data_IF_337044229747
#
_entry.id   IF_337044229747
#
_cell.length_a   1.000
_cell.length_b   1.000
_cell.length_c   1.000
_cell.angle_alpha   90.00
_cell.angle_beta   90.00
_cell.angle_gamma   90.00
#
_symmetry.space_group_name_H-M   'P 1'
#
loop_
_entity.id
_entity.type
_entity.pdbx_description
1 polymer ?
#
# COMPACT_ATOMS: atom_id res chain seq x y z
N UNK A 1 -0.46 -11.04 4.29
CA UNK A 1 -1.92 -9.87 5.01
C UNK A 1 -1.97 -9.36 5.92
N UNK A 2 -1.40 -8.58 6.91
CA UNK A 2 -1.70 -7.87 8.19
C UNK A 2 -2.72 -7.24 8.19
N UNK A 3 -3.84 -7.20 8.32
CA UNK A 3 -5.32 -6.38 8.22
C UNK A 3 -5.01 -6.07 10.01
N UNK A 4 -4.92 -4.89 10.04
CA UNK A 4 -5.44 -3.98 11.28
C UNK A 4 -5.42 -3.05 11.88
N UNK A 5 -6.03 -2.30 12.64
CA UNK A 5 -5.83 -0.70 12.75
C UNK A 5 -4.54 -0.56 12.38
N UNK A 6 -4.84 -0.23 10.89
CA UNK A 6 -3.39 1.16 10.51
C UNK A 6 -3.20 2.31 11.39
N UNK A 7 -2.71 2.86 11.63
CA UNK A 7 -2.20 4.15 12.85
C UNK A 7 -2.22 4.67 11.81
N UNK A 8 -1.91 5.09 10.99
CA UNK A 8 -2.52 6.22 10.15
C UNK A 8 -3.80 6.67 9.61
N UNK A 9 -4.87 5.62 9.78
CA UNK A 9 -6.18 5.72 10.36
C UNK A 9 -6.70 6.99 9.09
N UNK A 10 -6.38 6.60 7.66
CA UNK A 10 -6.95 7.45 6.52
C UNK A 10 -8.88 7.17 6.70
N UNK A 11 -9.37 8.11 6.44
CA UNK A 11 -10.73 8.09 6.55
C UNK A 11 -10.98 7.56 5.40
N UNK A 12 -10.61 7.63 3.85
CA UNK A 12 -10.65 6.98 2.75
C UNK A 12 -10.09 5.09 2.20
N UNK A 13 -9.49 4.84 3.52
CA UNK A 13 -8.93 3.61 3.31
C UNK A 13 -9.82 2.39 3.19
N UNK A 14 -9.43 1.76 2.03
CA UNK A 14 -10.42 0.65 1.69
C UNK A 14 -10.57 -0.50 2.50
N UNK A 15 -9.29 -0.57 3.24
CA UNK A 15 -9.06 -1.53 4.72
C UNK A 15 -9.91 -1.38 5.56
N UNK A 16 -10.20 -0.08 6.17
CA UNK A 16 -11.02 0.13 7.21
C UNK A 16 -12.41 0.37 6.90
N UNK A 17 -12.84 0.21 5.46
CA UNK A 17 -14.04 -0.11 5.28
C UNK A 17 -14.51 -0.94 4.22
N UNK A 18 -13.65 -1.97 4.47
CA UNK A 18 -13.96 -2.85 3.92
C UNK A 18 -15.49 -3.76 5.06
N UNK A 19 -16.33 -4.37 4.04
CA UNK A 19 -17.59 -4.63 4.44
C UNK A 19 -17.91 -6.12 5.07
N UNK A 20 -18.03 -6.34 6.21
CA UNK A 20 -18.41 -7.67 6.64
C UNK A 20 -18.17 -8.54 6.03
N UNK A 21 -18.33 -9.02 4.68
CA UNK A 21 -18.30 -10.11 3.89
C UNK A 21 -16.81 -10.25 3.74
N UNK A 22 -16.20 -9.02 3.18
CA UNK A 22 -14.59 -9.05 3.23
C UNK A 22 -13.66 -9.23 4.38
N UNK A 23 -14.70 -8.90 5.31
CA UNK A 23 -13.83 -9.23 6.35
C UNK A 23 -13.36 -10.49 7.20
N UNK A 24 -14.99 -10.90 6.79
CA UNK A 24 -14.80 -12.59 7.35
C UNK A 24 -13.90 -13.35 5.91
N UNK A 25 -13.89 -12.93 5.08
CA UNK A 25 -12.79 -13.68 3.94
C UNK A 25 -11.86 -13.79 4.40
N UNK A 26 -11.29 -12.06 4.59
CA UNK A 26 -9.47 -11.83 4.84
C UNK A 26 -9.27 -12.69 6.32
N UNK A 27 -10.31 -12.90 7.06
CA UNK A 27 -10.04 -13.70 8.60
C UNK A 27 -10.03 -14.93 7.90
N UNK A 28 -10.59 -15.74 7.39
CA UNK A 28 -10.23 -17.25 6.96
C UNK A 28 -9.44 -17.80 5.77
N UNK A 29 -8.75 -16.22 5.32
CA UNK A 29 -7.52 -16.26 4.44
C UNK A 29 -6.42 -16.08 5.22
N UNK A 30 -6.45 -15.12 6.30
CA UNK A 30 -5.62 -14.81 7.42
C UNK A 30 -5.16 -15.86 8.55
N UNK A 31 -4.73 -16.87 8.15
CA UNK A 31 -4.64 -18.02 8.58
C UNK A 31 -4.14 -18.37 9.90
N UNK A 32 -4.84 -19.25 11.11
CA UNK A 32 -4.39 -18.19 12.40
C UNK A 32 -4.26 -17.32 12.77
N UNK A 33 -5.29 -16.51 12.21
CA UNK A 33 -5.49 -15.06 12.85
C UNK A 33 -6.81 -14.74 13.92
N UNK A 34 -7.64 -16.42 13.37
CA UNK A 34 -8.89 -16.38 14.48
C UNK A 34 -9.28 -15.75 15.77
N UNK A 35 -7.82 -15.63 16.37
CA UNK A 35 -7.77 -15.23 18.18
C UNK A 35 -7.61 -13.73 18.11
N UNK A 36 -6.93 -13.11 17.21
CA UNK A 36 -6.29 -11.64 16.93
C UNK A 36 -7.27 -11.10 16.13
N UNK A 37 -8.17 -11.68 15.68
CA UNK A 37 -9.38 -10.73 14.88
C UNK A 37 -11.04 -10.46 15.74
N UNK A 38 -10.68 -9.45 16.34
CA UNK A 38 -12.01 -9.06 17.25
C UNK A 38 -13.16 -8.18 16.64
N UNK A 39 -14.83 -8.77 16.58
CA UNK A 39 -15.60 -7.74 15.76
C UNK A 39 -15.52 -6.37 16.82
N UNK A 40 -15.65 -5.23 16.01
CA UNK A 40 -15.53 -4.21 17.40
C UNK A 40 -17.12 -3.41 17.15
N UNK A 41 -17.33 -3.52 18.13
CA UNK A 41 -18.64 -2.75 18.11
C UNK A 41 -18.37 -1.22 18.49
N UNK A 42 -19.35 0.02 18.16
CA UNK A 42 -19.15 1.21 17.97
C UNK A 42 -17.41 2.04 18.56
N UNK A 43 -17.17 2.31 17.21
CA UNK A 43 -17.80 3.32 15.94
C UNK A 43 -17.70 2.46 14.47
N UNK A 44 -17.06 1.46 14.71
CA UNK A 44 -16.96 0.55 13.40
C UNK A 44 -18.04 -0.62 13.80
N UNK A 45 -19.34 -0.30 13.72
CA UNK A 45 -20.22 -1.20 13.49
C UNK A 45 -20.13 -1.94 12.30
N UNK A 46 -20.17 -3.33 12.79
CA UNK A 46 -19.90 -4.37 11.16
C UNK A 46 -18.23 -4.38 10.76
N UNK A 47 -17.27 -3.72 11.31
CA UNK A 47 -16.02 -4.06 11.11
C UNK A 47 -15.17 -5.13 11.91
N UNK A 48 -14.43 -6.29 11.08
CA UNK A 48 -13.89 -6.50 12.35
C UNK A 48 -12.12 -5.81 11.77
N UNK A 49 -11.56 -6.30 13.25
CA UNK A 49 -10.52 -5.49 13.46
C UNK A 49 -9.51 -6.15 14.11
N UNK A 50 -8.09 -6.55 13.72
CA UNK A 50 -7.17 -6.80 14.39
C UNK A 50 -7.13 -6.33 16.04
N UNK A 51 -7.42 -6.86 17.01
CA UNK A 51 -7.29 -6.19 18.13
C UNK A 51 -5.46 -6.28 18.67
N UNK A 52 -5.42 -7.34 18.29
CA UNK A 52 -3.60 -7.75 18.84
C UNK A 52 -3.15 -8.69 17.91
N UNK A 53 -2.40 -7.98 16.53
CA UNK A 53 -2.30 -9.25 16.05
C UNK A 53 -0.78 -9.51 16.67
N UNK A 54 -0.95 -10.90 17.14
CA UNK A 54 0.79 -11.48 17.04
C UNK A 54 0.95 -11.61 15.51
N UNK A 55 1.84 -10.94 15.05
CA UNK A 55 2.70 -10.31 13.90
C UNK A 55 2.84 -11.77 13.47
N UNK A 56 3.72 -12.14 14.17
CA UNK A 56 4.59 -13.43 14.23
C UNK A 56 3.97 -14.57 13.97
N UNK A 57 2.60 -14.97 14.55
CA UNK A 57 1.68 -15.73 13.89
C UNK A 57 1.41 -15.90 12.95
N UNK A 58 0.51 -14.41 12.62
CA UNK A 58 -0.10 -13.96 11.16
C UNK A 58 1.33 -14.38 10.10
N UNK A 59 2.33 -14.13 10.28
CA UNK A 59 3.45 -14.30 9.10
C UNK A 59 3.86 -15.29 9.32
N UNK A 60 3.68 -16.63 10.31
CA UNK A 60 4.12 -17.96 10.19
C UNK A 60 4.28 -18.65 9.04
N UNK A 61 3.25 -18.61 8.23
CA UNK A 61 3.69 -19.47 7.12
C UNK A 61 3.94 -18.75 5.97
N UNK A 62 4.32 -17.25 6.08
CA UNK A 62 5.33 -16.65 5.16
C UNK A 62 6.92 -16.73 5.67
N UNK A 63 7.00 -17.32 6.63
CA UNK A 63 8.41 -17.57 7.42
C UNK A 63 8.92 -19.13 7.15
N UNK A 64 8.09 -20.00 6.43
CA UNK A 64 7.91 -21.35 6.63
C UNK A 64 8.34 -21.27 4.39
N UNK A 65 7.69 -19.93 3.69
CA UNK A 65 8.03 -20.29 2.52
C UNK A 65 9.52 -20.01 2.04
N UNK A 66 9.51 -21.23 0.88
CA UNK A 66 10.67 -21.25 0.17
C UNK A 66 10.86 -19.80 -0.44
N UNK A 67 12.04 -19.00 -0.04
CA UNK A 67 12.00 -17.40 -0.88
C UNK A 67 12.34 -17.92 -2.42
N UNK A 68 13.20 -18.81 -2.68
CA UNK A 68 13.05 -18.98 -4.45
C UNK A 68 11.96 -19.29 -4.87
N UNK A 69 10.58 -19.22 -4.80
CA UNK A 69 9.52 -19.10 -5.08
C UNK A 69 9.80 -17.46 -5.87
N UNK A 70 10.02 -16.34 -5.20
CA UNK A 70 9.89 -15.16 -5.87
C UNK A 70 11.29 -14.69 -6.34
N UNK A 71 12.20 -15.78 -7.13
CA UNK A 71 13.08 -15.36 -7.26
C UNK A 71 12.91 -14.69 -8.98
N UNK A 72 13.34 -13.13 -9.14
CA UNK A 72 12.79 -12.58 -10.36
C UNK A 72 11.33 -11.87 -9.83
N UNK A 73 10.99 -11.65 -8.98
CA UNK A 73 9.52 -11.11 -8.64
C UNK A 73 9.92 -9.92 -7.97
N UNK A 74 9.02 -9.21 -7.78
CA UNK A 74 8.90 -7.66 -7.25
C UNK A 74 7.86 -8.20 -5.85
N UNK A 75 8.61 -8.09 -4.90
CA UNK A 75 7.78 -8.67 -3.51
C UNK A 75 7.78 -7.61 -2.73
N UNK A 76 6.30 -6.81 -2.72
CA UNK A 76 5.82 -6.36 -1.57
C UNK A 76 5.61 -6.68 -0.16
N UNK A 77 6.21 -5.93 0.91
CA UNK A 77 5.69 -6.25 1.89
C UNK A 77 4.67 -4.91 2.68
N UNK A 78 3.52 -6.01 2.89
CA UNK A 78 2.75 -5.04 3.65
C UNK A 78 1.87 -4.16 2.69
N UNK A 79 0.97 -4.63 2.05
CA UNK A 79 -0.51 -4.12 1.34
C UNK A 79 -1.21 -3.61 2.32
N UNK A 80 -1.69 -3.70 2.92
CA UNK A 80 -3.14 -4.35 3.82
C UNK A 80 -2.76 -3.18 5.10
N UNK A 81 -1.70 -2.89 5.89
CA UNK A 81 -1.47 -1.92 6.70
C UNK A 81 0.02 -1.26 6.12
N UNK A 82 0.33 -0.10 7.49
CA UNK A 82 1.66 0.31 7.26
C UNK A 82 2.67 -0.32 7.63
N UNK A 83 4.06 -1.04 6.89
CA UNK A 83 4.90 -1.84 6.82
C UNK A 83 5.60 -0.99 7.88
N UNK A 84 6.01 0.88 8.49
CA UNK A 84 6.61 0.66 9.35
C UNK A 84 5.89 1.11 11.12
N UNK A 85 4.88 0.66 10.95
CA UNK A 85 4.26 0.60 12.12
C UNK A 85 5.09 -0.65 12.80
N UNK A 86 5.52 -0.09 14.42
CA UNK A 86 6.44 -0.53 15.49
C UNK A 86 6.24 -1.74 15.31
N UNK A 87 5.01 -2.53 15.13
CA UNK A 87 4.24 -3.80 15.41
C UNK A 87 5.38 -4.24 14.05
N UNK A 88 5.52 -4.33 13.39
CA UNK A 88 6.11 -4.50 11.83
C UNK A 88 7.44 -4.47 11.77
N UNK A 89 8.37 -3.74 12.22
CA UNK A 89 9.35 -3.46 12.03
C UNK A 89 10.39 -4.63 11.92
N UNK A 90 10.36 -5.11 13.22
CA UNK A 90 11.29 -6.57 13.41
C UNK A 90 11.29 -7.47 12.06
N UNK A 91 9.82 -7.89 11.55
CA UNK A 91 9.36 -8.65 10.61
C UNK A 91 9.73 -8.44 9.23
N UNK A 92 9.40 -6.81 8.96
CA UNK A 92 10.53 -6.32 7.88
C UNK A 92 11.68 -6.40 7.68
N UNK A 93 12.32 -6.53 8.61
CA UNK A 93 13.92 -6.83 8.73
C UNK A 93 13.86 -8.29 8.70
N UNK A 94 13.25 -9.48 8.95
CA UNK A 94 13.40 -10.60 8.58
C UNK A 94 13.28 -10.81 7.16
N UNK A 95 12.12 -9.79 6.93
CA UNK A 95 11.20 -10.25 5.45
C UNK A 95 12.23 -9.49 4.36
N UNK A 96 13.50 -8.50 4.40
CA UNK A 96 14.12 -7.97 3.68
C UNK A 96 15.15 -9.19 3.57
N UNK A 97 15.77 -9.57 5.01
CA UNK A 97 16.88 -10.86 4.81
C UNK A 97 16.63 -11.94 4.08
N UNK A 98 15.56 -12.11 3.70
CA UNK A 98 14.79 -14.19 3.55
C UNK A 98 14.36 -13.83 1.91
N UNK A 99 13.87 -12.32 1.64
CA UNK A 99 13.31 -12.20 0.02
C UNK A 99 14.35 -11.44 -0.52
N UNK A 100 15.05 -10.20 -0.01
CA UNK A 100 16.13 -9.53 -0.95
C UNK A 100 17.11 -10.24 -1.45
N UNK A 101 17.56 -11.31 -1.46
CA UNK A 101 18.65 -11.91 -2.28
C UNK A 101 17.89 -12.51 -2.96
N UNK A 102 16.94 -13.07 -3.44
CA UNK A 102 16.21 -13.65 -4.58
C UNK A 102 15.45 -12.75 -5.09
N UNK A 103 14.38 -12.17 -4.68
CA UNK A 103 13.88 -11.23 -5.11
C UNK A 103 14.51 -10.00 -6.27
N UNK A 104 14.11 -9.63 -7.68
CA UNK A 104 14.37 -8.67 -8.55
C UNK A 104 13.85 -7.31 -7.36
N UNK A 105 13.29 -7.09 -6.47
CA UNK A 105 12.56 -6.21 -5.92
C UNK A 105 11.97 -6.20 -4.52
N UNK A 106 12.31 -5.66 -3.54
CA UNK A 106 11.21 -5.70 -2.18
C UNK A 106 11.31 -3.91 -2.34
N UNK A 107 9.64 -3.77 -2.07
CA UNK A 107 9.06 -2.82 -1.94
C UNK A 107 8.25 -2.84 -0.51
N UNK A 108 8.37 -1.34 0.19
CA UNK A 108 7.12 -1.02 1.09
C UNK A 108 6.29 0.19 0.60
N UNK A 109 4.79 0.21 0.48
CA UNK A 109 4.14 1.28 0.12
C UNK A 109 3.56 2.04 1.72
N UNK A 110 4.09 3.29 2.14
CA UNK A 110 3.97 3.85 3.47
C UNK A 110 3.33 5.22 3.25
N UNK A 111 2.78 5.73 3.94
CA UNK A 111 2.12 7.23 4.72
C UNK A 111 2.61 7.18 5.91
N UNK A 112 3.54 6.65 6.75
CA UNK A 112 3.93 6.97 8.06
C UNK A 112 5.13 7.34 7.70
N UNK A 113 5.47 8.55 8.85
CA UNK A 113 7.23 8.80 9.07
C UNK A 113 8.16 6.98 9.31
N UNK A 114 9.58 7.21 8.42
CA UNK A 114 10.27 6.11 8.88
C UNK A 114 11.39 6.52 9.43
N UNK A 115 11.59 5.85 10.18
CA UNK A 115 12.61 5.89 11.22
C UNK A 115 13.95 5.89 10.46
N UNK A 116 15.18 7.19 11.06
CA UNK A 116 16.21 7.35 10.72
C UNK A 116 16.99 6.06 10.62
N UNK A 117 16.93 5.78 12.02
CA UNK A 117 17.92 4.14 12.82
C UNK A 117 17.72 3.40 11.73
N UNK A 118 16.40 3.13 11.39
CA UNK A 118 15.74 1.93 10.28
C UNK A 118 16.30 2.16 9.11
N UNK A 119 16.19 3.48 8.78
CA UNK A 119 16.72 3.52 7.03
C UNK A 119 18.00 3.62 7.08
N UNK A 120 19.06 3.94 8.17
CA UNK A 120 20.68 4.17 7.88
C UNK A 120 21.26 2.87 8.40
N UNK A 121 20.78 1.96 9.10
CA UNK A 121 21.25 0.86 9.78
C UNK A 121 20.29 -0.42 8.99
N UNK A 122 19.22 -0.45 8.37
CA UNK A 122 18.38 -1.94 7.41
C UNK A 122 18.17 -1.52 6.46
N UNK A 123 17.75 -0.77 5.95
CA UNK A 123 17.30 -0.05 4.45
C UNK A 123 18.13 -0.46 3.20
N UNK A 124 18.94 0.71 4.04
CA UNK A 124 20.25 1.24 3.21
C UNK A 124 21.42 0.01 3.04
N UNK A 125 21.15 -1.26 3.72
CA UNK A 125 22.10 -1.88 2.81
C UNK A 125 21.70 -3.08 2.12
N UNK A 126 20.28 -2.84 1.53
CA UNK A 126 19.46 -3.88 0.29
C UNK A 126 19.36 -2.89 -1.02
N UNK A 127 20.35 -2.84 -1.82
CA UNK A 127 20.10 -2.21 -2.49
C UNK A 127 18.82 -2.21 -3.91
N UNK A 128 18.52 -3.63 -3.92
CA UNK A 128 16.83 -4.21 -4.12
C UNK A 128 15.79 -3.22 -3.75
N UNK A 129 16.03 -2.90 -2.83
CA UNK A 129 14.88 -2.23 -1.55
C UNK A 129 14.29 -1.02 -2.52
N UNK A 130 13.30 -0.62 -2.28
CA UNK A 130 12.21 0.38 -2.75
C UNK A 130 11.19 1.04 -1.86
N UNK A 131 11.52 1.96 -1.32
CA UNK A 131 10.99 2.91 -0.34
C UNK A 131 9.26 3.78 -1.32
N UNK A 132 8.53 3.31 -1.31
CA UNK A 132 7.05 4.31 -1.82
C UNK A 132 6.34 4.86 -1.03
N UNK A 133 6.57 6.44 -0.98
CA UNK A 133 5.92 7.38 -0.19
C UNK A 133 4.62 7.85 -0.60
N UNK A 134 3.61 7.33 0.00
CA UNK A 134 2.71 8.30 -0.41
C UNK A 134 1.95 9.70 0.08
N UNK A 135 2.06 10.76 -0.72
CA UNK A 135 2.15 11.63 -0.10
C UNK A 135 0.68 12.28 -0.94
N UNK A 136 -0.49 12.87 0.06
CA UNK A 136 -1.84 13.51 -0.58
C UNK A 136 -2.13 14.49 -0.38
N UNK A 137 -1.43 15.53 0.38
CA UNK A 137 -2.24 16.35 0.72
C UNK A 137 -3.44 16.87 1.28
N UNK A 138 -3.84 15.20 2.44
CA UNK A 138 -4.93 15.15 2.88
C UNK A 138 -4.70 14.85 4.54
N UNK A 139 -3.92 16.19 4.68
CA UNK A 139 -3.34 15.91 6.39
C UNK A 139 -4.63 15.92 7.63
N UNK A 140 -6.13 16.84 7.52
CA UNK A 140 -6.91 16.55 7.95
C UNK A 140 -7.79 15.40 8.10
N UNK A 141 -7.47 13.93 7.34
CA UNK A 141 -8.23 12.98 7.49
C UNK A 141 -7.69 12.05 7.33
N UNK A 142 -6.20 12.26 7.17
CA UNK A 142 -4.73 10.77 7.60
C UNK A 142 -4.41 11.08 8.69
N UNK A 143 -3.81 10.43 9.34
CA UNK A 143 -3.46 10.10 10.94
C UNK A 143 -1.67 10.49 10.67
N UNK A 144 -1.01 11.13 9.44
CA UNK A 144 0.12 11.51 9.33
C UNK A 144 0.24 12.62 8.21
N UNK A 145 1.04 13.69 8.87
CA UNK A 145 1.22 14.65 7.83
C UNK A 145 1.97 14.57 6.53
N UNK A 146 1.22 15.70 5.51
CA UNK A 146 2.60 16.03 4.67
C UNK A 146 3.98 16.03 4.71
N UNK A 147 4.33 17.00 5.52
CA UNK A 147 5.43 17.42 6.49
C UNK A 147 6.16 16.08 6.58
N UNK A 148 5.96 15.17 7.84
CA UNK A 148 6.28 14.11 7.95
C UNK A 148 6.76 12.82 6.98
N UNK A 149 6.00 13.27 5.51
CA UNK A 149 6.77 12.22 4.57
C UNK A 149 7.60 12.94 3.94
N UNK A 150 7.59 14.01 3.35
CA UNK A 150 8.36 15.00 2.82
C UNK A 150 9.63 14.84 3.48
N UNK A 151 9.97 14.76 4.73
CA UNK A 151 11.02 14.18 5.90
C UNK A 151 11.87 12.83 5.12
N UNK A 152 10.57 11.88 5.29
CA UNK A 152 10.86 10.61 4.84
C UNK A 152 11.39 10.56 3.72
N UNK A 153 10.81 11.40 2.81
CA UNK A 153 11.31 11.56 1.22
C UNK A 153 12.79 11.75 1.57
N UNK A 154 13.14 13.21 2.08
CA UNK A 154 14.83 13.58 2.60
C UNK A 154 15.21 13.25 3.05
N UNK A 155 15.09 12.25 3.91
CA UNK A 155 16.14 10.86 4.47
C UNK A 155 16.45 10.10 3.55
N UNK A 156 15.12 9.35 3.25
CA UNK A 156 15.55 8.31 1.62
C UNK A 156 17.09 8.41 1.02
N UNK A 157 16.54 9.88 0.43
CA UNK A 157 17.66 10.55 -0.43
C UNK A 157 19.39 10.47 0.56
N UNK A 158 19.41 11.18 1.37
CA UNK A 158 20.21 11.01 2.55
C UNK A 158 20.96 9.81 3.02
N UNK A 159 20.23 8.46 2.98
CA UNK A 159 21.05 7.05 3.09
C UNK A 159 20.68 6.63 2.04
N UNK A 160 20.89 7.24 0.85
CA UNK A 160 20.65 6.52 -0.53
C UNK A 160 19.65 5.38 -0.83
N UNK A 161 18.49 5.85 -0.15
CA UNK A 161 17.55 4.11 -0.06
C UNK A 161 16.58 5.05 -1.53
N UNK A 162 16.35 4.42 -3.06
CA UNK A 162 15.71 4.85 -3.69
C UNK A 162 14.30 4.82 -3.58
N UNK A 163 13.67 6.09 -3.83
CA UNK A 163 12.18 6.43 -3.13
C UNK A 163 11.18 6.90 -4.40
N UNK A 164 10.05 6.40 -4.11
CA UNK A 164 8.98 7.09 -5.37
C UNK A 164 7.99 7.64 -4.70
N UNK A 165 7.38 9.04 -5.06
CA UNK A 165 6.33 9.43 -4.41
C UNK A 165 5.14 9.25 -4.99
N UNK A 166 3.93 9.05 -4.77
CA UNK A 166 2.56 8.72 -4.90
C UNK A 166 1.51 9.77 -4.06
N UNK A 167 0.54 10.00 -4.89
CA UNK A 167 -0.66 10.68 -4.49
C UNK A 167 -1.23 9.75 -4.76
N UNK A 168 -1.72 8.93 -3.72
CA UNK A 168 -2.83 7.64 -3.82
C UNK A 168 -3.46 7.85 -2.43
N UNK A 169 -4.42 8.87 -2.80
CA UNK A 169 -6.04 9.11 -3.85
C UNK A 169 -5.57 10.47 -3.87
N UNK A 170 -5.48 11.13 -4.99
CA UNK A 170 -5.85 12.09 -5.24
C UNK A 170 -7.31 12.58 -4.79
N UNK A 171 -8.12 13.28 -4.03
CA UNK A 171 -8.98 13.88 -4.05
C UNK A 171 -9.20 15.18 -4.34
N UNK A 172 -10.26 15.50 -5.50
CA UNK A 172 -10.05 17.05 -6.32
C UNK A 172 -11.04 17.55 -5.45
N UNK A 173 -10.78 18.97 -4.78
CA UNK A 173 -11.04 19.83 -4.22
C UNK A 173 -10.84 19.67 -2.68
N UNK A 174 -9.91 18.84 -2.11
CA UNK A 174 -9.90 18.33 -1.20
C UNK A 174 -8.26 17.95 -0.74
N UNK A 175 -7.21 17.72 -2.06
CA UNK A 175 -5.92 17.44 -2.33
C UNK A 175 -4.89 17.88 -1.98
N UNK A 176 -4.85 18.99 -0.77
CA UNK A 176 -3.62 19.99 -1.46
C UNK A 176 -2.72 19.85 -1.57
N UNK A 177 -2.26 20.20 -3.07
CA UNK A 177 -0.76 19.78 -3.91
C UNK A 177 0.58 20.93 -3.57
N UNK A 178 0.35 21.83 -2.55
CA UNK A 178 1.61 22.04 -1.73
C UNK A 178 2.96 21.84 -1.64
N UNK A 179 2.84 20.49 -1.97
CA UNK A 179 4.20 19.82 -1.48
C UNK A 179 4.64 19.54 -2.62
N UNK A 180 4.17 19.69 -3.77
CA UNK A 180 4.98 19.51 -4.98
C UNK A 180 6.19 20.62 -5.48
N UNK A 181 6.33 21.56 -5.23
CA UNK A 181 7.19 22.65 -4.92
C UNK A 181 8.39 21.59 -4.10
N UNK A 182 8.29 21.70 -2.74
CA UNK A 182 8.75 21.02 -1.91
C UNK A 182 9.40 19.38 -2.30
N UNK A 183 8.68 18.92 -2.74
CA UNK A 183 9.33 17.67 -3.29
C UNK A 183 10.35 17.87 -4.44
N UNK A 184 10.19 18.89 -5.96
CA UNK A 184 11.41 19.06 -6.72
C UNK A 184 12.71 19.76 -5.98
N UNK A 185 12.50 20.53 -4.67
CA UNK A 185 13.46 20.64 -4.47
C UNK A 185 14.24 19.93 -3.75
N UNK A 186 13.29 18.77 -3.31
CA UNK A 186 13.55 17.56 -2.88
C UNK A 186 14.72 16.78 -3.54
N UNK A 187 14.63 17.38 -5.04
CA UNK A 187 15.20 16.64 -6.37
C UNK A 187 14.35 15.22 -6.46
N UNK A 188 13.07 15.16 -6.73
CA UNK A 188 12.15 14.29 -7.06
C UNK A 188 11.56 14.73 -8.38
N UNK A 189 11.93 14.10 -9.64
CA UNK A 189 11.54 14.41 -10.81
C UNK A 189 10.36 13.82 -11.54
N UNK A 190 9.81 13.02 -10.33
CA UNK A 190 8.74 11.74 -10.96
C UNK A 190 7.52 11.65 -9.91
N UNK A 191 6.53 11.70 -10.16
CA UNK A 191 5.42 11.50 -9.31
C UNK A 191 4.16 10.49 -10.00
N UNK A 192 3.77 9.67 -8.91
CA UNK A 192 2.29 9.15 -9.55
C UNK A 192 0.83 9.64 -8.59
N UNK A 193 0.13 9.89 -9.84
CA UNK A 193 -0.94 10.63 -9.34
C UNK A 193 -2.15 9.52 -9.74
N UNK A 194 -3.04 8.71 -8.93
CA UNK A 194 -3.99 8.24 -9.26
C UNK A 194 -5.42 8.88 -8.18
N UNK A 195 -6.73 8.57 -8.99
CA UNK A 195 -7.98 9.26 -8.78
C UNK A 195 -8.50 8.63 -7.68
N UNK A 196 -9.88 9.38 -6.75
CA UNK A 196 -10.34 8.60 -5.66
C UNK A 196 -11.19 7.63 -5.67
N UNK A 197 -11.55 6.21 -5.52
CA UNK A 197 -12.29 5.83 -5.68
C UNK A 197 -14.03 6.00 -4.75
N UNK A 198 -14.84 6.81 -4.94
CA UNK A 198 -15.62 7.54 -4.23
C UNK A 198 -16.96 6.43 -3.91
N UNK A 199 -17.21 6.58 -2.89
CA UNK A 199 -18.32 5.29 -2.38
C UNK A 199 -19.20 6.41 -1.42
N UNK A 200 -20.50 6.71 -1.43
CA UNK A 200 -21.32 7.65 -0.51
C UNK A 200 -21.13 7.45 0.83
N UNK A 201 -21.11 6.53 1.37
CA UNK A 201 -20.55 6.52 2.79
C UNK A 201 -19.33 7.16 3.16
N UNK A 202 -18.28 7.63 2.02
CA UNK A 202 -17.53 8.71 2.52
C UNK A 202 -17.85 10.43 2.54
N UNK A 203 -19.43 10.42 2.19
CA UNK A 203 -19.79 12.15 2.30
C UNK A 203 -19.59 12.28 4.07
N UNK A 204 -19.97 12.05 4.45
CA UNK A 204 -19.83 12.19 6.21
C UNK A 204 -18.69 13.12 6.50
N UNK A 205 -17.51 13.02 5.74
CA UNK A 205 -16.19 13.69 6.15
C UNK A 205 -15.58 14.55 4.88
N UNK A 206 -16.28 14.02 3.32
CA UNK A 206 -16.03 14.47 2.71
C UNK A 206 -16.48 16.27 2.01
N UNK A 207 -16.20 17.15 1.76
CA UNK A 207 -16.60 18.98 1.43
C UNK A 207 -18.27 18.81 0.41
N UNK A 208 -18.50 19.69 0.36
CA UNK A 208 -19.60 19.87 -0.31
C UNK A 208 -19.38 19.69 -1.51
N UNK A 209 -18.49 20.41 -2.26
CA UNK A 209 -17.65 20.34 -3.50
C UNK A 209 -17.52 19.35 -3.86
N UNK A 210 -15.95 18.49 -3.50
CA UNK A 210 -15.96 16.99 -3.33
C UNK A 210 -17.47 16.47 -3.55
N UNK A 211 -17.85 16.24 -2.89
CA UNK A 211 -19.32 15.72 -3.07
C UNK A 211 -19.82 15.35 -4.52
N UNK A 212 -20.24 16.89 -4.67
CA UNK A 212 -20.84 16.92 -6.02
C UNK A 212 -20.10 16.65 -7.11
N UNK A 213 -18.85 16.84 -6.99
CA UNK A 213 -17.89 16.40 -8.56
C UNK A 213 -18.18 14.74 -8.73
N UNK A 214 -17.88 13.99 -7.33
CA UNK A 214 -17.73 12.96 -7.20
C UNK A 214 -19.18 11.58 -7.61
N UNK A 215 -20.24 12.66 -7.26
CA UNK A 215 -21.71 11.69 -7.33
C UNK A 215 -22.22 12.02 -8.77
N UNK A 216 -21.58 13.18 -9.48
CA UNK A 216 -21.89 13.05 -10.89
C UNK A 216 -20.85 12.16 -11.45
N UNK A 217 -19.98 11.30 -11.27
CA UNK A 217 -19.31 10.61 -12.14
C UNK A 217 -19.63 8.97 -11.64
N UNK A 218 -19.83 7.63 -12.66
CA UNK A 218 -20.10 6.70 -12.92
C UNK A 218 -19.35 5.94 -12.63
N UNK A 219 -17.99 6.41 -12.79
CA UNK A 219 -16.90 5.79 -12.59
C UNK A 219 -15.94 5.09 -11.19
N UNK A 220 -15.17 4.16 -11.29
CA UNK A 220 -15.15 3.82 -10.03
C UNK A 220 -13.60 4.24 -9.09
N UNK A 221 -12.89 4.59 -10.17
CA UNK A 221 -11.58 5.55 -9.75
C UNK A 221 -11.96 6.74 -10.79
N UNK A 222 -12.22 7.74 -10.31
CA UNK A 222 -11.77 9.15 -10.43
C UNK A 222 -10.61 9.76 -10.80
N UNK A 223 -10.04 10.36 -11.45
CA UNK A 223 -8.99 11.48 -11.76
C UNK A 223 -10.22 12.80 -12.40
N UNK A 224 -10.74 13.36 -11.25
CA UNK A 224 -11.95 14.72 -11.95
C UNK A 224 -10.76 15.99 -11.83
N UNK A 225 -10.65 16.47 -13.17
CA UNK A 225 -9.39 17.13 -13.18
C UNK A 225 -10.18 18.83 -13.33
N UNK A 226 -9.23 18.85 -11.97
CA UNK A 226 -9.30 20.82 -11.43
C UNK A 226 -8.05 21.60 -11.47
N UNK A 227 -7.01 20.99 -12.52
CA UNK A 227 -6.09 21.99 -13.18
C UNK A 227 -4.47 21.33 -12.10
N UNK A 228 -4.76 20.20 -11.77
CA UNK A 228 -3.76 19.46 -10.84
C UNK A 228 -2.83 18.93 -11.77
N UNK A 229 -3.05 18.38 -12.83
CA UNK A 229 -1.74 17.91 -13.51
C UNK A 229 -0.96 19.53 -14.40
N UNK A 230 -1.51 20.18 -14.73
CA UNK A 230 -0.74 21.66 -14.61
C UNK A 230 0.11 22.07 -13.50
N UNK A 231 -0.58 21.91 -12.01
CA UNK A 231 -0.02 22.54 -11.04
C UNK A 231 1.48 21.56 -11.11
N UNK A 232 1.04 19.79 -11.36
CA UNK A 232 2.31 19.18 -11.36
C UNK A 232 3.25 19.57 -12.61
N UNK A 233 3.01 20.35 -13.92
CA UNK A 233 3.72 20.04 -14.44
C UNK A 233 4.85 21.45 -14.06
N UNK A 234 3.99 22.30 -13.55
CA UNK A 234 4.56 24.32 -13.24
C UNK A 234 5.32 23.55 -12.53
N UNK A 235 5.28 22.69 -11.47
CA UNK A 235 6.29 22.43 -10.30
C UNK A 235 7.64 21.36 -10.77
N UNK A 236 7.42 21.30 -12.13
CA UNK A 236 9.08 20.70 -12.72
C UNK A 236 8.70 19.26 -12.27
N UNK A 237 7.67 18.85 -12.26
CA UNK A 237 7.30 16.89 -12.26
C UNK A 237 6.94 16.65 -13.49
N UNK A 238 7.29 15.24 -13.83
CA UNK A 238 6.72 14.22 -14.80
C UNK A 238 5.92 13.38 -13.74
N UNK A 239 4.79 12.69 -14.84
CA UNK A 239 3.38 12.60 -14.41
C UNK A 239 4.46 10.61 -14.65
N UNK A 240 4.50 9.70 -13.93
CA UNK A 240 4.90 8.27 -14.20
C UNK A 240 4.38 7.68 -13.52
N UNK A 241 3.58 6.62 -13.97
CA UNK A 241 2.86 5.48 -13.20
C UNK A 241 4.07 5.10 -12.25
N UNK A 242 3.38 4.48 -11.25
CA UNK A 242 5.01 3.15 -10.46
C UNK A 242 5.55 2.21 -11.13
N UNK A 243 4.23 1.89 -12.01
CA UNK A 243 4.33 0.35 -13.19
C UNK A 243 5.62 0.84 -14.15
N UNK A 244 5.42 2.45 -14.10
CA UNK A 244 6.33 2.34 -15.68
C UNK A 244 7.64 3.10 -15.29
N UNK A 245 7.60 3.27 -13.70
CA UNK A 245 8.93 3.73 -12.84
C UNK A 245 9.62 2.36 -13.00
N UNK A 246 9.04 1.42 -12.29
CA UNK A 246 9.65 0.10 -12.30
C UNK A 246 10.69 -0.38 -13.42
N UNK A 247 9.64 -0.14 -14.69
CA UNK A 247 10.42 -0.32 -15.99
C UNK A 247 11.51 0.18 -16.46
N UNK A 248 11.39 1.45 -15.82
CA UNK A 248 12.69 2.68 -16.00
C UNK A 248 14.28 1.67 -15.51
N UNK A 249 13.92 1.21 -14.22
CA UNK A 249 14.89 0.37 -13.69
C UNK A 249 14.93 -0.96 -13.78
N UNK A 250 14.80 -1.43 -15.18
CA UNK A 250 15.21 -2.64 -15.81
C UNK A 250 14.44 -4.04 -15.09
N UNK A 251 13.49 -3.09 -14.47
CA UNK A 251 12.52 -4.18 -13.16
C UNK A 251 11.60 -4.45 -14.29
N UNK A 252 11.57 -5.10 -15.41
CA UNK A 252 10.77 -5.71 -15.80
C UNK A 252 10.06 -7.20 -15.41
N UNK A 253 9.03 -7.21 -14.67
CA UNK A 253 8.55 -8.49 -14.04
C UNK A 253 8.29 -9.61 -15.77
N UNK A 254 8.37 -10.67 -15.51
CA UNK A 254 7.89 -11.50 -16.33
C UNK A 254 6.84 -11.66 -16.56
N UNK A 255 6.18 -11.55 -17.97
CA UNK A 255 4.43 -11.74 -17.77
C UNK A 255 4.12 -12.91 -17.97
N UNK A 256 3.63 -13.24 -16.51
CA UNK A 256 3.22 -14.82 -16.30
C UNK A 256 1.52 -14.34 -16.73
N UNK A 257 1.19 -15.45 -17.69
CA UNK A 257 -0.19 -15.73 -18.31
C UNK A 257 -0.87 -15.88 -17.03
N UNK A 258 -2.23 -15.56 -16.78
CA UNK A 258 -3.27 -15.90 -16.11
C UNK A 258 -3.05 -17.09 -14.87
N UNK A 259 -2.84 -18.29 -16.10
CA UNK A 259 -2.88 -19.62 -15.81
C UNK A 259 -1.76 -19.87 -14.76
N UNK A 260 -0.17 -19.11 -15.04
CA UNK A 260 0.89 -19.46 -14.64
C UNK A 260 0.81 -18.23 -13.07
N UNK A 261 -0.10 -16.95 -13.39
CA UNK A 261 0.32 -16.47 -11.89
C UNK A 261 -1.12 -17.27 -10.67
N UNK A 262 -2.32 -18.21 -11.70
CA UNK A 262 -2.90 -18.41 -10.85
C UNK A 262 -1.76 -19.77 -9.95
N UNK A 263 -1.45 -20.70 -10.81
CA UNK A 263 -0.75 -21.89 -10.64
C UNK A 263 0.07 -21.44 -9.20
N UNK A 264 0.85 -20.40 -9.44
CA UNK A 264 1.78 -19.99 -8.97
C UNK A 264 1.21 -18.96 -7.36
N UNK A 265 0.14 -19.09 -7.22
CA UNK A 265 -0.77 -18.37 -5.87
C UNK A 265 -1.25 -19.51 -5.05
N UNK A 266 -1.48 -20.35 -5.97
CA UNK A 266 -2.27 -21.78 -5.11
C UNK A 266 -1.24 -22.52 -4.57
N UNK A 267 0.25 -22.94 -5.18
CA UNK A 267 1.25 -23.21 -4.61
C UNK A 267 1.36 -22.14 -3.56
N UNK A 268 1.97 -20.96 -3.31
CA UNK A 268 2.00 -20.13 -2.06
C UNK A 268 1.23 -20.44 -1.63
N UNK A 269 -0.34 -20.61 -1.29
CA UNK A 269 -1.43 -20.83 -0.57
C UNK A 269 -1.06 -22.51 0.28
N UNK A 270 -1.29 -23.38 -0.50
CA UNK A 270 -0.39 -24.66 -0.51
C UNK A 270 0.68 -24.97 0.55
N UNK A 271 1.43 -24.23 0.10
CA UNK A 271 3.04 -24.35 1.15
C UNK A 271 2.51 -23.74 2.57
N UNK A 272 1.70 -21.81 2.27
CA UNK A 272 1.56 -21.60 3.44
C UNK A 272 0.35 -22.02 4.84
N UNK A 273 0.24 -23.33 3.99
CA UNK A 273 -1.31 -24.26 4.63
C UNK A 273 -2.38 -23.22 4.70
N UNK A 274 -2.35 -22.59 3.40
CA UNK A 274 -3.41 -21.57 3.60
C UNK A 274 -5.14 -22.08 2.79
N UNK A 275 -5.72 -22.71 3.60
CA UNK A 275 -7.01 -23.27 3.34
C UNK A 275 -8.21 -22.33 2.87
N UNK A 276 -8.26 -22.16 1.75
CA UNK A 276 -9.56 -21.40 1.16
C UNK A 276 -10.56 -22.14 1.62
N UNK A 277 -11.42 -21.40 2.36
CA UNK A 277 -12.59 -21.69 2.89
C UNK A 277 -14.09 -21.25 1.84
N UNK A 278 -13.44 -20.45 1.08
CA UNK A 278 -14.53 -19.53 0.26
C UNK A 278 -15.06 -20.75 -1.21
N UNK A 279 -15.92 -20.65 -1.91
CA UNK A 279 -15.80 -20.97 -3.08
C UNK A 279 -14.48 -19.95 -4.31
N UNK A 280 -13.67 -21.41 -4.97
CA UNK A 280 -12.52 -20.97 -5.41
C UNK A 280 -12.53 -19.59 -6.01
N UNK A 281 -13.30 -19.60 -6.87
CA UNK A 281 -13.87 -18.70 -7.94
C UNK A 281 -13.65 -17.00 -7.52
N UNK A 282 -14.53 -16.46 -7.04
CA UNK A 282 -14.91 -15.57 -6.27
C UNK A 282 -13.69 -14.89 -5.10
N UNK A 283 -12.52 -15.60 -4.84
CA UNK A 283 -11.41 -15.37 -3.81
C UNK A 283 -10.23 -14.73 -5.30
N UNK A 284 -10.44 -16.02 -5.96
CA UNK A 284 -9.57 -15.31 -7.24
C UNK A 284 -10.25 -14.51 -8.25
N UNK A 285 -10.95 -13.71 -8.33
CA UNK A 285 -11.26 -13.27 -9.36
C UNK A 285 -11.00 -11.78 -8.95
N UNK A 286 -11.17 -11.40 -7.30
CA UNK A 286 -10.95 -9.96 -6.62
C UNK A 286 -9.13 -10.26 -6.91
N UNK A 287 -8.52 -11.19 -6.70
CA UNK A 287 -7.03 -11.05 -6.60
C UNK A 287 -6.50 -10.95 -7.71
N UNK A 288 -6.76 -11.74 -8.23
CA UNK A 288 -6.50 -11.26 -10.45
C UNK A 288 -6.98 -10.11 -10.88
N UNK A 289 -7.93 -9.44 -11.12
CA UNK A 289 -8.06 -8.10 -11.28
C UNK A 289 -7.16 -6.73 -11.01
N UNK A 290 -6.17 -6.99 -9.34
CA UNK A 290 -5.78 -6.02 -9.13
C UNK A 290 -4.08 -6.62 -9.44
N UNK A 291 -4.14 -6.69 -10.14
CA UNK A 291 -2.86 -7.43 -10.17
C UNK A 291 -2.55 -6.93 -11.87
N UNK A 292 -3.55 -7.15 -12.65
CA UNK A 292 -3.87 -6.66 -13.97
C UNK A 292 -3.77 -5.05 -14.46
#
# INVERSE_FOLDING_TARGET
MTGGNCPVNCRYCAVTNIDKRRCLWEKNTLIGINKAVTYINPPYKDQWVVTRPDVKQALRPFYKLDPNLFTGDIVCFNAVSDPFWKLYRDELEFFLKKYSPVAKLVTCVTKMPVPSVLMKHVLSKYPNFRLIVSITGLDGIEGTSTESRLKTLARAKEYGIKAFPLCHPYISGMSDLSFLKPLKELGYDEIDVKGFRYNPRFDGWMNKKSIELYRGSNEDEVLIEDGWREKVIENGLKLVSLKDWYKKQNLSTPKLTREEAELKVREVMKMANITSSGTDEEVFESSVQRRL
#
